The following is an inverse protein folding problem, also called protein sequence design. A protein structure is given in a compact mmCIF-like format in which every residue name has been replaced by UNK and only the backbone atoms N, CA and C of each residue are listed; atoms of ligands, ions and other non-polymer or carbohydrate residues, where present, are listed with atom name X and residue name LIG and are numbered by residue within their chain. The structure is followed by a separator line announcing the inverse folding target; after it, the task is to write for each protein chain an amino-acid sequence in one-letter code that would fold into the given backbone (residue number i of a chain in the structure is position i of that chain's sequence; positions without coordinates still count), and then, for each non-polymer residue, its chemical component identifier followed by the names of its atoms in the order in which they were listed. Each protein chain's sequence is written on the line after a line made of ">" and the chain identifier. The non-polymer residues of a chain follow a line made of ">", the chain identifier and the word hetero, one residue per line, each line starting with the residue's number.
data_IF_352514188973
#
_entry.id   IF_352514188973
#
_cell.length_a   1.000
_cell.length_b   1.000
_cell.length_c   1.000
_cell.angle_alpha   90.00
_cell.angle_beta   90.00
_cell.angle_gamma   90.00
#
_symmetry.space_group_name_H-M   'P 1'
#
loop_
_entity.id
_entity.type
_entity.pdbx_description
1 polymer ?
#
# COMPACT_ATOMS: atom_id res chain seq x y z
N UNK A 1 -1.04 12.12 10.81
CA UNK A 1 -1.16 11.24 9.44
C UNK A 1 -0.30 9.95 10.11
N UNK A 2 -1.29 8.96 9.85
CA UNK A 2 -0.22 7.28 9.76
C UNK A 2 -0.48 6.87 8.24
N UNK A 3 0.58 5.79 8.06
CA UNK A 3 0.69 5.17 6.95
C UNK A 3 0.44 3.88 7.12
N UNK A 4 -0.65 3.22 6.33
CA UNK A 4 -0.55 1.65 6.37
C UNK A 4 0.11 1.65 5.11
N UNK A 5 1.22 1.31 4.65
CA UNK A 5 2.19 0.65 3.85
C UNK A 5 1.65 -0.98 3.44
N UNK A 6 0.90 -1.54 1.97
CA UNK A 6 1.19 -2.43 1.13
C UNK A 6 2.22 -3.30 0.70
N UNK A 7 3.06 -3.94 0.95
CA UNK A 7 3.92 -4.37 -0.63
C UNK A 7 3.97 -5.66 -0.56
N UNK A 8 3.77 -6.10 -1.88
CA UNK A 8 4.13 -7.00 -2.70
C UNK A 8 4.50 -6.91 -4.17
N UNK A 9 5.23 -7.99 -4.78
CA UNK A 9 5.16 -7.52 -6.34
C UNK A 9 4.03 -7.21 -6.88
N UNK A 10 3.91 -6.90 -8.04
CA UNK A 10 2.96 -6.89 -9.43
C UNK A 10 1.78 -7.84 -9.13
N UNK A 11 0.52 -7.48 -9.18
CA UNK A 11 -0.55 -8.29 -9.68
C UNK A 11 -1.05 -9.36 -8.17
N UNK A 12 -0.47 -8.43 -7.20
CA UNK A 12 -0.61 -9.68 -5.67
C UNK A 12 -2.03 -9.76 -5.18
N UNK A 13 -2.80 -8.44 -5.75
CA UNK A 13 -4.17 -7.98 -5.04
C UNK A 13 -4.00 -6.85 -4.28
N UNK A 14 -2.89 -6.14 -3.93
CA UNK A 14 -2.68 -4.94 -2.94
C UNK A 14 -3.99 -3.63 -2.85
N UNK A 15 -4.12 -3.25 -4.48
CA UNK A 15 -4.91 -2.92 -4.72
C UNK A 15 -6.35 -3.04 -4.45
N UNK A 16 -6.64 -3.87 -4.54
CA UNK A 16 -8.05 -4.15 -4.36
C UNK A 16 -7.72 -4.54 -2.28
N UNK A 17 -6.93 -4.80 -2.08
CA UNK A 17 -7.11 -4.89 -0.34
C UNK A 17 -7.16 -3.58 0.07
N UNK A 18 -6.11 -2.39 0.04
CA UNK A 18 -6.20 -1.22 -0.49
C UNK A 18 -7.44 -0.54 -0.43
N UNK A 19 -7.97 -0.78 -1.45
CA UNK A 19 -9.55 -0.40 -1.39
C UNK A 19 -10.61 -0.55 -0.64
N UNK A 20 -10.65 -1.68 -0.24
CA UNK A 20 -11.45 -2.78 1.19
C UNK A 20 -11.06 -1.61 2.27
N UNK A 21 -9.72 -1.77 2.99
CA UNK A 21 -9.20 -0.63 4.20
C UNK A 21 -9.55 -0.03 4.06
N UNK A 22 -9.28 1.21 2.80
CA UNK A 22 -10.16 2.37 2.68
C UNK A 22 -11.45 3.03 3.01
N UNK A 23 -12.46 1.91 2.44
CA UNK A 23 -13.72 2.04 2.46
C UNK A 23 -13.79 1.21 3.61
N UNK A 24 -13.59 0.34 4.86
CA UNK A 24 -13.98 -0.05 5.99
C UNK A 24 -13.33 1.19 6.65
N UNK A 25 -12.08 2.23 6.99
CA UNK A 25 -11.73 2.92 7.54
C UNK A 25 -12.79 4.34 7.35
N UNK A 26 -13.05 4.27 5.97
CA UNK A 26 -14.09 6.00 5.92
C UNK A 26 -15.40 5.55 6.77
N UNK A 27 -16.43 4.37 6.53
CA UNK A 27 -17.29 3.91 7.01
C UNK A 27 -16.62 4.08 8.80
N UNK A 28 -15.66 3.91 9.53
CA UNK A 28 -15.90 3.62 10.51
C UNK A 28 -15.25 5.46 11.08
N UNK A 29 -15.65 6.34 10.36
CA UNK A 29 -15.28 7.93 10.07
C UNK A 29 -13.93 8.55 10.60
N UNK A 30 -12.78 8.02 10.07
CA UNK A 30 -11.31 8.18 9.44
C UNK A 30 -11.40 8.97 8.04
N UNK A 31 -10.90 9.80 8.62
CA UNK A 31 -10.20 10.63 7.36
C UNK A 31 -9.21 10.00 6.74
N UNK A 32 -9.33 9.20 5.67
CA UNK A 32 -8.58 8.19 5.24
C UNK A 32 -8.39 8.81 3.51
N UNK A 33 -7.23 8.47 2.73
CA UNK A 33 -7.06 8.58 1.69
C UNK A 33 -6.30 7.48 1.16
N UNK A 34 -6.51 7.40 -0.11
CA UNK A 34 -5.52 6.51 -0.99
C UNK A 34 -4.50 6.86 -2.04
N UNK A 35 -3.25 7.52 -1.78
CA UNK A 35 -2.90 8.03 -2.97
C UNK A 35 -2.80 6.99 -4.26
N UNK A 36 -2.52 7.47 -5.64
CA UNK A 36 -2.82 6.75 -6.26
C UNK A 36 -0.93 5.74 -7.11
N UNK A 37 -1.10 4.48 -7.35
CA UNK A 37 -0.08 4.06 -7.36
C UNK A 37 0.68 4.52 -8.92
N UNK A 38 1.73 5.97 -8.66
CA UNK A 38 2.82 6.31 -9.53
C UNK A 38 2.80 5.12 -10.73
N UNK A 39 3.81 4.39 -10.45
CA UNK A 39 3.96 3.23 -11.15
C UNK A 39 2.84 2.56 -12.37
N UNK A 40 1.58 2.40 -11.78
CA UNK A 40 0.47 2.18 -13.15
C UNK A 40 0.00 3.35 -13.54
N UNK A 41 -0.26 4.55 -12.66
CA UNK A 41 -0.60 5.48 -14.11
C UNK A 41 0.20 6.29 -15.31
N UNK A 42 1.90 5.58 -14.85
CA UNK A 42 2.93 6.01 -15.57
C UNK A 42 2.46 4.53 -16.45
N UNK A 43 2.84 3.58 -16.49
CA UNK A 43 2.15 2.25 -17.30
C UNK A 43 1.51 3.07 -18.74
N UNK A 44 0.33 3.16 -17.84
CA UNK A 44 -1.16 3.14 -18.61
C UNK A 44 -0.88 4.47 -19.60
N UNK A 45 0.39 5.24 -19.80
CA UNK A 45 0.29 6.04 -20.07
C UNK A 45 1.46 6.00 -21.46
N UNK A 46 2.26 4.33 -21.09
CA UNK A 46 3.69 4.30 -21.74
C UNK A 46 4.72 5.55 -21.24
N UNK A 47 4.33 5.77 -20.15
CA UNK A 47 5.77 6.55 -19.94
C UNK A 47 7.03 5.93 -18.93
N UNK A 48 7.76 4.93 -19.76
CA UNK A 48 8.49 3.62 -18.98
C UNK A 48 9.97 4.61 -18.67
N UNK A 49 10.46 6.22 -19.55
CA UNK A 49 11.21 6.60 -19.28
C UNK A 49 10.91 7.18 -17.54
N UNK A 50 9.83 7.71 -17.64
CA UNK A 50 9.39 8.17 -16.19
C UNK A 50 9.72 6.93 -15.01
N UNK A 51 9.34 6.20 -15.26
CA UNK A 51 9.32 4.66 -14.19
C UNK A 51 10.81 4.32 -14.08
N UNK A 52 12.12 4.37 -15.19
CA UNK A 52 13.13 4.37 -14.89
C UNK A 52 13.73 5.25 -14.49
N UNK A 53 13.18 6.17 -14.18
CA UNK A 53 13.81 7.15 -12.95
C UNK A 53 13.38 7.60 -11.83
N UNK A 54 13.90 6.31 -10.90
CA UNK A 54 13.13 6.01 -9.30
C UNK A 54 13.58 7.58 -8.41
N UNK A 55 14.45 8.82 -9.01
CA UNK A 55 14.44 9.51 -8.12
C UNK A 55 13.14 10.46 -8.39
N UNK A 56 12.77 10.60 -9.72
CA UNK A 56 11.40 11.21 -10.17
C UNK A 56 10.19 10.52 -9.13
N UNK A 57 9.91 8.78 -10.00
CA UNK A 57 8.53 8.25 -9.17
C UNK A 57 9.15 8.72 -7.56
N UNK A 58 10.29 8.51 -6.43
CA UNK A 58 10.01 8.75 -5.68
C UNK A 58 9.68 10.19 -5.25
N UNK A 59 9.95 10.83 -5.49
CA UNK A 59 9.75 12.59 -5.35
C UNK A 59 8.02 12.93 -5.37
N UNK A 60 7.56 12.47 -6.83
CA UNK A 60 6.32 12.17 -6.62
C UNK A 60 5.25 11.24 -5.74
N UNK A 61 6.10 9.90 -5.32
CA UNK A 61 5.04 9.62 -4.22
C UNK A 61 4.94 10.20 -2.85
N UNK A 62 6.25 10.99 -2.84
CA UNK A 62 6.55 11.73 -1.83
C UNK A 62 5.42 12.77 -2.10
N UNK A 63 5.42 13.33 -2.47
CA UNK A 63 4.82 14.72 -2.91
C UNK A 63 3.29 14.66 -2.68
N UNK A 64 2.39 13.00 -3.25
CA UNK A 64 1.46 12.88 -2.87
C UNK A 64 1.07 12.65 -0.95
N UNK A 65 2.44 11.82 -0.71
CA UNK A 65 1.81 11.63 0.80
C UNK A 65 1.52 13.10 1.32
N UNK A 66 2.47 13.81 1.08
CA UNK A 66 2.82 15.51 1.13
C UNK A 66 1.19 15.97 1.28
N UNK A 67 0.58 15.82 -0.28
CA UNK A 67 -0.47 16.76 0.06
C UNK A 67 -1.14 15.75 0.87
N UNK A 68 -1.48 14.08 0.84
CA UNK A 68 -2.75 13.81 1.85
C UNK A 68 -2.75 14.23 3.16
N UNK A 69 -1.66 15.02 3.84
CA UNK A 69 -0.77 15.14 5.13
C UNK A 69 -1.46 16.51 5.00
N UNK A 70 -1.49 17.20 4.16
CA UNK A 70 -1.76 18.64 4.18
C UNK A 70 -3.50 19.02 4.09
N UNK A 71 -4.42 17.54 3.50
CA UNK A 71 -5.41 17.48 3.34
C UNK A 71 -6.17 17.41 4.66
N UNK A 72 -5.32 17.63 5.77
CA UNK A 72 -5.90 16.61 6.82
C UNK A 72 -6.30 15.34 6.85
N UNK A 73 -5.77 14.39 6.28
CA UNK A 73 -5.79 13.05 6.64
C UNK A 73 -5.35 12.39 7.87
N UNK A 74 -6.26 11.61 8.63
CA UNK A 74 -5.60 11.20 9.79
C UNK A 74 -4.82 9.44 9.06
N UNK A 75 -4.95 8.78 7.92
CA UNK A 75 -4.57 7.84 7.13
C UNK A 75 -4.20 7.90 5.89
N UNK A 76 -2.91 7.30 5.54
CA UNK A 76 -3.09 7.43 4.20
C UNK A 76 -3.03 5.77 3.61
N UNK A 77 -3.48 5.36 2.83
CA UNK A 77 -3.33 3.61 2.54
C UNK A 77 -2.98 3.29 1.54
N UNK A 78 -1.55 3.00 1.38
CA UNK A 78 -0.58 2.86 0.45
C UNK A 78 0.12 1.32 -0.31
N UNK A 79 -0.49 1.13 -1.45
CA UNK A 79 -0.30 0.60 -2.12
C UNK A 79 1.27 -0.09 -3.38
N UNK A 80 1.88 1.22 -2.80
CA UNK A 80 3.11 1.32 -3.72
C UNK A 80 4.11 2.43 -2.66
N UNK A 81 4.70 1.71 -1.23
CA UNK A 81 5.12 2.45 -0.55
C UNK A 81 6.61 3.26 -0.87
N UNK A 82 7.15 3.83 -0.09
CA UNK A 82 8.31 4.63 -0.83
C UNK A 82 9.38 3.62 -0.90
N UNK A 83 9.56 3.11 0.64
CA UNK A 83 10.62 1.75 0.45
C UNK A 83 10.83 1.07 -0.71
N UNK A 84 9.68 0.98 -1.97
CA UNK A 84 9.33 0.27 -3.04
C UNK A 84 10.93 1.09 -4.13
N UNK A 85 10.85 2.09 -4.01
CA UNK A 85 11.95 2.70 -4.95
C UNK A 85 13.49 2.44 -4.87
N UNK A 86 13.55 1.92 -3.39
CA UNK A 86 15.22 1.07 -3.43
C UNK A 86 15.10 -0.23 -4.13
N UNK A 87 14.17 -0.81 -4.73
CA UNK A 87 13.70 -2.42 -5.13
C UNK A 87 13.67 -1.91 -6.48
N UNK A 88 13.45 -0.72 -6.79
CA UNK A 88 13.05 -0.63 -8.62
C UNK A 88 14.20 -0.03 -8.40
N UNK A 89 15.12 0.76 -7.76
CA UNK A 89 16.09 1.49 -8.30
C UNK A 89 16.86 0.28 -9.14
N UNK A 90 17.99 1.13 -10.13
CA UNK A 90 18.79 0.44 -11.06
C UNK A 90 19.90 0.13 -10.06
N UNK A 91 20.54 -0.52 -10.75
CA UNK A 91 22.06 -1.09 -9.46
C UNK A 91 23.10 -0.75 -11.11
N UNK A 92 24.32 -0.03 -11.26
CA UNK A 92 24.35 1.06 -9.84
C UNK A 92 23.52 2.07 -9.82
N UNK A 93 23.42 2.75 -8.88
CA UNK A 93 22.58 3.95 -8.85
C UNK A 93 23.64 4.81 -7.57
N UNK A 94 22.33 5.88 -7.05
CA UNK A 94 22.69 7.17 -6.25
C UNK A 94 23.49 6.31 -5.16
N UNK A 95 24.57 6.31 -4.40
CA UNK A 95 25.06 5.62 -3.21
C UNK A 95 24.51 5.97 -1.83
N UNK A 96 23.82 7.67 -2.18
CA UNK A 96 23.34 8.36 -0.62
C UNK A 96 21.37 7.89 -0.92
N UNK A 97 21.07 7.07 -2.11
CA UNK A 97 19.50 7.21 -2.41
C UNK A 97 19.04 6.50 -0.99
N UNK A 98 19.21 5.18 -0.64
CA UNK A 98 18.66 4.58 0.44
C UNK A 98 18.96 5.04 1.19
N UNK A 99 19.62 6.58 1.91
CA UNK A 99 19.28 7.00 3.46
C UNK A 99 18.45 8.40 3.11
N UNK A 100 18.58 8.52 1.97
CA UNK A 100 17.77 9.87 1.67
C UNK A 100 16.35 8.94 1.27
N UNK A 101 16.00 8.45 0.85
CA UNK A 101 14.45 7.45 0.87
C UNK A 101 13.89 6.78 2.43
N UNK A 102 14.71 6.50 3.24
CA UNK A 102 14.33 6.24 4.38
C UNK A 102 14.92 7.56 5.82
N UNK A 103 15.44 8.56 5.12
CA UNK A 103 14.80 9.47 5.94
C UNK A 103 13.55 10.26 5.53
N UNK A 104 13.17 10.23 4.60
CA UNK A 104 11.96 10.90 4.09
C UNK A 104 10.69 9.76 4.32
N UNK A 105 11.16 8.70 4.52
CA UNK A 105 10.26 7.46 4.95
C UNK A 105 9.22 7.64 6.31
N UNK A 106 10.66 7.86 7.04
CA UNK A 106 10.65 8.62 8.70
C UNK A 106 9.67 9.67 9.25
N UNK A 107 10.38 10.95 8.01
CA UNK A 107 9.57 12.12 8.15
C UNK A 107 7.85 12.17 8.24
N UNK A 108 7.70 10.97 7.57
CA UNK A 108 5.95 11.26 7.28
C UNK A 108 5.56 10.89 8.37
N UNK A 109 5.69 10.19 9.67
CA UNK A 109 5.45 9.96 10.64
C UNK A 109 5.19 8.31 10.72
N UNK A 110 4.55 8.20 11.61
CA UNK A 110 4.08 6.41 12.14
C UNK A 110 3.56 5.95 11.15
N UNK A 111 4.32 4.45 10.57
CA UNK A 111 4.01 3.53 9.87
C UNK A 111 3.10 2.50 10.62
N UNK A 112 2.60 1.48 9.58
CA UNK A 112 2.10 0.15 9.45
C UNK A 112 2.29 -0.44 8.33
N UNK A 113 3.34 -1.72 8.79
CA UNK A 113 3.86 -2.23 7.55
C UNK A 113 3.56 -3.65 7.15
N UNK A 114 2.87 -3.87 6.34
CA UNK A 114 2.24 -5.24 5.70
C UNK A 114 2.79 -5.79 4.47
N UNK A 115 3.37 -7.14 4.71
CA UNK A 115 3.36 -7.91 3.25
C UNK A 115 2.08 -8.47 3.28
N UNK A 116 1.87 -8.75 1.85
CA UNK A 116 0.91 -9.24 1.26
C UNK A 116 1.41 -10.85 0.60
N UNK A 117 1.09 -11.85 1.41
CA UNK A 117 1.42 -13.34 0.71
C UNK A 117 0.27 -13.28 -0.52
N UNK A 118 1.56 -13.99 -1.43
CA UNK A 118 0.27 -13.59 -2.65
C UNK A 118 -0.68 -15.24 -2.88
N UNK A 119 -1.99 -15.06 -3.02
CA UNK A 119 -2.58 -16.10 -3.37
C UNK A 119 -2.47 -16.74 -4.76
N UNK A 120 -2.05 -18.31 -4.64
CA UNK A 120 -1.60 -18.83 -6.03
C UNK A 120 -3.26 -19.23 -6.98
N UNK A 121 -4.44 -18.60 -6.17
CA UNK A 121 -5.61 -18.12 -6.60
C UNK A 121 -5.73 -17.08 -7.36
N UNK A 122 -5.36 -15.94 -7.60
CA UNK A 122 -5.01 -14.55 -7.69
C UNK A 122 -4.90 -14.68 -9.14
N UNK A 123 -5.09 -14.82 -10.67
CA UNK A 123 -5.20 -14.58 -11.47
C UNK A 123 -4.43 -13.62 -11.88
N UNK A 124 -2.91 -13.45 -12.23
CA UNK A 124 -2.38 -12.80 -13.31
C UNK A 124 -2.64 -11.58 -14.38
N UNK A 125 -2.39 -10.36 -14.10
CA UNK A 125 -3.08 -9.92 -14.64
C UNK A 125 -1.65 -9.04 -15.03
N UNK A 126 -1.66 -8.54 -16.33
CA UNK A 126 -0.78 -8.17 -17.37
C UNK A 126 -0.80 -6.09 -17.67
N UNK A 127 -2.28 -5.99 -17.40
CA UNK A 127 -2.96 -4.70 -17.80
C UNK A 127 -2.00 -3.43 -16.79
N UNK A 128 -1.82 -2.67 -17.31
CA UNK A 128 -0.65 -1.66 -16.64
C UNK A 128 0.00 -1.73 -16.31
N UNK A 129 1.00 -3.05 -16.45
CA UNK A 129 2.09 -3.68 -15.92
C UNK A 129 3.04 -3.93 -17.02
N UNK A 130 4.43 -3.64 -16.72
CA UNK A 130 5.87 -4.04 -17.25
C UNK A 130 6.46 -5.70 -16.70
N UNK A 131 5.97 -5.81 -15.67
CA UNK A 131 6.31 -7.14 -15.06
C UNK A 131 5.24 -8.25 -15.91
N UNK A 132 5.95 -9.39 -16.21
CA UNK A 132 5.76 -10.57 -16.41
C UNK A 132 5.03 -11.65 -15.01
N UNK A 133 4.72 -12.70 -14.73
CA UNK A 133 4.15 -13.49 -13.31
C UNK A 133 6.03 -13.59 -12.60
N UNK A 134 6.38 -14.24 -13.56
CA UNK A 134 7.63 -14.53 -12.84
C UNK A 134 8.90 -13.51 -12.69
N UNK A 135 8.87 -12.62 -12.62
CA UNK A 135 9.32 -11.11 -12.26
C UNK A 135 8.86 -10.37 -11.09
N UNK A 136 7.09 -10.75 -11.40
CA UNK A 136 6.73 -10.11 -9.89
C UNK A 136 6.61 -11.18 -8.91
N UNK A 137 7.19 -12.45 -9.08
CA UNK A 137 7.51 -13.29 -8.00
C UNK A 137 8.90 -13.02 -7.19
N UNK A 138 9.77 -12.80 -8.76
CA UNK A 138 11.05 -12.09 -8.46
C UNK A 138 10.68 -10.91 -7.40
N UNK A 139 10.40 -9.98 -7.71
CA UNK A 139 9.71 -8.89 -6.52
C UNK A 139 9.35 -8.96 -5.70
N UNK A 140 8.42 -9.96 -5.43
CA UNK A 140 8.30 -10.47 -3.92
C UNK A 140 9.32 -11.11 -3.26
N UNK A 141 10.15 -11.35 -4.01
CA UNK A 141 11.65 -11.64 -3.02
C UNK A 141 12.56 -10.37 -2.43
N UNK A 142 12.59 -9.37 -3.51
CA UNK A 142 13.49 -8.14 -3.45
C UNK A 142 12.74 -7.15 -2.48
N UNK A 143 11.63 -7.61 -2.22
CA UNK A 143 10.96 -6.63 -1.22
C UNK A 143 11.48 -7.46 0.44
N UNK A 144 10.76 -8.60 0.45
CA UNK A 144 11.70 -8.76 1.44
C UNK A 144 13.06 -8.99 1.67
N UNK A 145 13.57 -8.57 0.62
CA UNK A 145 15.09 -8.68 1.29
C UNK A 145 15.39 -6.96 1.85
N UNK A 146 15.14 -6.17 0.43
CA UNK A 146 14.83 -4.68 1.07
C UNK A 146 14.05 -4.29 2.78
N UNK A 147 12.90 -5.08 2.79
CA UNK A 147 12.45 -4.94 4.34
C UNK A 147 13.22 -5.16 5.23
N UNK A 148 14.10 -6.74 5.25
CA UNK A 148 15.04 -7.13 5.98
C UNK A 148 16.51 -6.03 6.65
N UNK A 149 17.05 -5.42 5.56
CA UNK A 149 17.91 -4.78 4.99
C UNK A 149 17.38 -3.60 6.24
N UNK A 150 16.11 -2.61 5.71
CA UNK A 150 15.90 -1.43 6.40
C UNK A 150 15.12 -2.03 7.45
N UNK A 151 15.43 -3.37 8.24
CA UNK A 151 15.02 -3.89 9.70
C UNK A 151 13.09 -3.04 9.92
N UNK A 152 12.60 -3.01 8.76
CA UNK A 152 11.08 -2.51 9.33
C UNK A 152 10.71 -3.78 10.19
N UNK A 153 9.52 -3.57 11.15
CA UNK A 153 8.61 -4.72 11.95
C UNK A 153 7.58 -4.76 10.36
N UNK A 154 6.95 -5.99 10.04
CA UNK A 154 6.65 -6.38 9.01
C UNK A 154 5.22 -7.35 9.83
N UNK A 155 4.36 -7.28 9.61
CA UNK A 155 3.12 -8.46 9.30
C UNK A 155 2.53 -8.73 8.11
N UNK A 156 2.99 -10.23 8.14
CA UNK A 156 2.52 -10.76 7.01
C UNK A 156 0.86 -11.22 6.95
N UNK A 157 0.65 -10.67 5.56
CA UNK A 157 -1.07 -10.87 5.45
C UNK A 157 -1.55 -11.46 4.21
N UNK A 158 -2.73 -11.90 4.37
CA UNK A 158 -3.42 -12.01 2.47
C UNK A 158 -4.27 -11.37 1.77
N UNK A 159 -4.32 -11.56 1.31
CA UNK A 159 -5.34 -11.01 0.14
C UNK A 159 -7.26 -11.02 0.59
N UNK A 160 -7.63 -11.16 2.18
CA UNK A 160 -9.00 -11.21 2.36
C UNK A 160 -9.72 -10.30 3.12
N UNK A 161 -10.89 -10.32 3.12
CA UNK A 161 -11.57 -9.45 4.33
C UNK A 161 -11.12 -9.56 5.39
N UNK A 162 -10.90 -10.60 5.92
CA UNK A 162 -10.51 -10.99 7.36
C UNK A 162 -9.42 -10.08 7.45
N UNK A 163 -8.05 -10.25 6.54
CA UNK A 163 -6.76 -9.42 6.77
C UNK A 163 -7.51 -7.95 6.68
N UNK A 164 -8.16 -7.26 5.87
CA UNK A 164 -8.58 -5.86 5.67
C UNK A 164 -8.81 -5.19 7.21
N UNK A 165 -9.79 -6.31 7.66
CA UNK A 165 -10.50 -5.90 9.12
C UNK A 165 -9.49 -5.99 9.96
N UNK A 166 -8.51 -6.33 10.05
CA UNK A 166 -7.24 -6.94 11.03
C UNK A 166 -6.27 -5.59 10.73
N UNK A 167 -6.37 -4.91 9.55
CA UNK A 167 -5.71 -4.10 9.12
C UNK A 167 -6.14 -2.90 9.60
N UNK A 168 -7.78 -2.43 9.74
CA UNK A 168 -8.13 -1.30 10.45
C UNK A 168 -8.47 -1.51 11.92
N UNK A 169 -8.64 -2.17 12.66
CA UNK A 169 -8.47 -2.11 13.76
C UNK A 169 -6.73 -1.99 14.64
N UNK A 170 -5.83 -2.70 13.72
CA UNK A 170 -4.45 -2.34 13.90
C UNK A 170 -4.23 -0.79 13.87
N UNK A 171 -5.06 -0.20 12.66
CA UNK A 171 -5.47 1.16 12.33
C UNK A 171 -5.74 2.33 13.42
N UNK A 172 -6.84 1.60 13.68
CA UNK A 172 -7.79 2.29 14.96
C UNK A 172 -7.49 2.59 16.04
N UNK A 173 -6.45 1.25 16.70
CA UNK A 173 -5.70 1.46 17.70
C UNK A 173 -4.71 2.05 18.12
N UNK A 174 -3.81 1.86 16.53
CA UNK A 174 -2.77 3.21 16.26
C UNK A 174 -3.00 4.37 16.72
N UNK A 175 -4.26 4.85 16.38
CA UNK A 175 -4.83 6.75 16.49
C UNK A 175 -5.70 6.31 17.65
N UNK A 176 -5.31 5.55 18.60
CA UNK A 176 -5.97 5.59 20.11
C UNK A 176 -7.43 5.54 20.11
N UNK A 177 -8.31 4.53 19.30
CA UNK A 177 -9.41 4.69 18.46
C UNK A 177 -10.07 3.47 19.05
N UNK A 178 -11.34 3.14 19.27
CA UNK A 178 -11.96 1.87 19.69
C UNK A 178 -12.02 0.90 18.66
N UNK A 179 -11.78 -0.32 18.23
CA UNK A 179 -11.49 -1.38 17.03
C UNK A 179 -13.68 -1.31 16.76
N UNK A 180 -12.88 -1.45 15.20
CA UNK A 180 -14.54 -1.43 14.55
C UNK A 180 -15.51 -2.69 14.68
N UNK A 181 -16.38 -1.98 15.21
CA UNK A 181 -17.30 -3.44 15.67
C UNK A 181 -17.73 -4.46 14.40
N UNK A 182 -17.16 -5.18 14.84
CA UNK A 182 -18.21 -6.31 14.07
C UNK A 182 -19.64 -5.91 13.34
N UNK A 183 -20.16 -5.56 12.31
CA UNK A 183 -21.17 -4.84 11.57
C UNK A 183 -22.28 -6.16 12.18
N UNK A 184 -22.98 -6.18 13.32
CA UNK A 184 -23.89 -7.03 13.85
C UNK A 184 -24.84 -6.94 12.52
N UNK A 185 -24.82 -8.10 11.73
CA UNK A 185 -26.58 -8.08 10.57
C UNK A 185 -27.44 -7.17 11.25
N UNK A 186 -27.66 -6.04 10.21
CA UNK A 186 -29.07 -5.51 10.41
C UNK A 186 -29.95 -6.46 10.24
N UNK A 187 -31.03 -6.38 11.11
CA UNK A 187 -32.01 -7.90 10.89
C UNK A 187 -32.98 -7.64 9.49
N UNK A 188 -32.66 -8.34 8.68
CA UNK A 188 -33.32 -8.16 7.47
C UNK A 188 -34.90 -7.59 7.69
N UNK A 189 -35.30 -6.63 7.17
CA UNK A 189 -36.95 -5.97 7.47
C UNK A 189 -37.40 -6.99 6.05
N UNK A 190 -38.40 -7.78 6.43
CA UNK A 190 -38.88 -8.55 5.72
C UNK A 190 -40.29 -7.72 5.42
N UNK A 191 -40.18 -7.59 3.97
CA UNK A 191 -40.56 -6.86 3.29
C UNK A 191 -41.59 -7.32 3.55
N UNK A 192 -43.01 -7.30 3.51
CA UNK A 192 -44.23 -7.80 3.55
C UNK A 192 -44.80 -7.51 2.12
N UNK A 193 -44.97 -8.41 1.49
CA UNK A 193 -45.39 -8.37 -0.13
C UNK A 193 -46.97 -8.22 0.39
N UNK A 194 -47.83 -6.73 -0.27
CA UNK A 194 -49.05 -6.26 0.00
C UNK A 194 -49.44 -6.88 -1.53
#
# INVERSE_FOLDING_TARGET
>A
MLVVNLYAGPSSGKSTLAGDIFTKLKRAGIQAEIPPEIAKLRSQRADFGFLADQLAVFGETQHQLNMAKRSGAEVAVVDSPLLLSLVYAPRPYLATFPALVREVFESLGPSLDYFLKRDPKIAFSQVGRIHDESQSHQKDREILEMMQEQRLKIQMIDSSEQSATIVVNDTLRALGRAPAAQAVELPRRQMRPS
#
